data_IF_227642458325
#
_entry.id   IF_227642458325
#
_cell.length_a   1.000
_cell.length_b   1.000
_cell.length_c   1.000
_cell.angle_alpha   90.00
_cell.angle_beta   90.00
_cell.angle_gamma   90.00
#
_symmetry.space_group_name_H-M   'P 1'
#
loop_
_entity.id
_entity.type
_entity.pdbx_description
1 polymer ?
#
# COMPACT_ATOMS: atom_id res chain seq x y z
N UNK A 1 -1.23 15.94 6.14
CA UNK A 1 -2.07 14.85 7.07
C UNK A 1 -1.04 14.04 7.63
N UNK A 2 -1.24 14.04 8.59
CA UNK A 2 -0.48 12.56 9.58
C UNK A 2 -1.98 11.41 9.88
N UNK A 3 -0.33 10.77 9.72
CA UNK A 3 -0.74 8.81 9.31
C UNK A 3 -1.76 8.35 10.87
N UNK A 4 -2.38 7.79 10.70
CA UNK A 4 -3.23 7.76 12.28
C UNK A 4 -3.55 5.88 12.06
N UNK A 5 -3.52 5.36 13.51
CA UNK A 5 -3.59 4.04 13.62
C UNK A 5 -4.19 3.57 14.71
N UNK A 6 -5.43 2.72 14.94
CA UNK A 6 -6.69 2.66 15.97
C UNK A 6 -7.14 1.20 15.90
N UNK A 7 -6.83 0.54 16.81
CA UNK A 7 -7.63 -0.89 16.84
C UNK A 7 -9.50 -0.20 16.93
N UNK A 8 -10.47 -0.76 16.05
CA UNK A 8 -11.84 -0.86 16.55
C UNK A 8 -12.12 -1.65 17.59
N UNK A 9 -13.01 -0.80 17.96
CA UNK A 9 -13.91 -1.45 19.20
C UNK A 9 -14.14 -2.94 19.27
N UNK A 10 -13.81 -3.89 18.49
CA UNK A 10 -13.70 -4.96 18.50
C UNK A 10 -12.26 -5.95 19.32
N UNK A 11 -11.42 -4.94 19.24
CA UNK A 11 -10.33 -5.77 19.90
C UNK A 11 -9.41 -6.25 18.67
N UNK A 12 -9.90 -6.51 17.54
CA UNK A 12 -9.83 -7.28 16.45
C UNK A 12 -8.80 -6.53 15.72
N UNK A 13 -9.32 -5.95 14.96
CA UNK A 13 -9.37 -5.12 13.71
C UNK A 13 -8.50 -4.14 13.71
N UNK A 14 -7.42 -3.68 13.10
CA UNK A 14 -6.63 -2.39 13.03
C UNK A 14 -6.93 -1.57 12.50
N UNK A 15 -7.52 -0.25 12.24
CA UNK A 15 -7.51 0.43 11.35
C UNK A 15 -6.78 1.67 11.39
N UNK A 16 -5.84 1.79 9.60
CA UNK A 16 -5.02 2.78 9.26
C UNK A 16 -5.20 3.55 8.46
N UNK A 17 -4.97 4.97 8.19
CA UNK A 17 -5.28 5.57 7.51
C UNK A 17 -4.15 7.20 7.42
N UNK A 18 -3.95 7.52 6.19
CA UNK A 18 -3.03 8.28 5.48
C UNK A 18 -3.75 8.68 4.13
N UNK A 19 -4.32 10.30 4.43
CA UNK A 19 -4.92 10.98 3.42
C UNK A 19 -5.99 10.14 2.78
N UNK A 20 -5.92 9.30 1.36
CA UNK A 20 -6.56 9.12 0.74
C UNK A 20 -6.28 7.10 0.66
N UNK A 21 -5.12 6.86 1.76
CA UNK A 21 -4.75 5.03 1.75
C UNK A 21 -5.88 5.33 3.12
N UNK A 22 -7.11 4.25 3.30
CA UNK A 22 -7.87 3.92 3.95
C UNK A 22 -7.88 1.78 4.28
N UNK A 23 -7.47 1.54 5.37
CA UNK A 23 -7.48 0.07 5.59
C UNK A 23 -7.65 -0.21 6.89
N UNK A 24 -8.46 -1.29 6.99
CA UNK A 24 -9.15 -2.31 7.69
C UNK A 24 -8.29 -3.97 7.72
N UNK A 25 -7.57 -4.06 8.93
CA UNK A 25 -6.88 -5.35 8.40
C UNK A 25 -7.17 -6.25 10.04
N UNK A 26 -7.41 -7.14 9.80
CA UNK A 26 -7.36 -8.00 10.92
C UNK A 26 -6.69 -9.53 10.68
N UNK A 27 -5.37 -9.70 11.46
CA UNK A 27 -4.31 -10.74 11.78
C UNK A 27 -5.00 -11.70 12.72
N UNK A 28 -4.24 -13.08 12.16
CA UNK A 28 -4.61 -14.49 12.54
C UNK A 28 -3.30 -14.93 12.88
N UNK A 29 -3.01 -16.25 13.66
CA UNK A 29 -1.86 -16.32 14.51
C UNK A 29 -2.03 -15.75 15.85
N UNK A 30 -0.28 -16.46 16.46
CA UNK A 30 -0.76 -16.53 18.23
C UNK A 30 -0.30 -14.52 18.31
N UNK A 31 -0.88 -14.52 19.79
CA UNK A 31 -1.13 -13.01 19.81
C UNK A 31 0.27 -11.79 19.49
N UNK A 32 1.56 -12.67 20.01
CA UNK A 32 2.87 -12.42 19.62
C UNK A 32 3.15 -11.52 18.51
N UNK A 33 2.73 -12.57 17.34
CA UNK A 33 2.80 -12.54 16.20
C UNK A 33 2.28 -11.22 15.79
N UNK A 34 0.74 -11.50 16.13
CA UNK A 34 -0.33 -10.64 15.90
C UNK A 34 -0.10 -8.83 15.68
N UNK A 35 0.44 -9.08 17.27
CA UNK A 35 0.90 -7.68 17.73
C UNK A 35 1.95 -6.76 17.01
N UNK A 36 3.55 -7.67 16.36
CA UNK A 36 4.02 -7.37 15.77
C UNK A 36 3.70 -7.15 14.50
N UNK A 37 2.33 -7.93 13.93
CA UNK A 37 2.33 -7.40 12.71
C UNK A 37 1.53 -6.09 12.48
N UNK A 38 0.63 -5.54 13.61
CA UNK A 38 -0.07 -4.64 13.70
C UNK A 38 1.19 -3.13 14.32
N UNK A 39 1.88 -3.52 14.51
CA UNK A 39 3.35 -2.66 14.94
C UNK A 39 3.87 -2.21 13.91
N UNK A 40 4.47 -3.31 12.67
CA UNK A 40 4.76 -3.13 11.20
C UNK A 40 4.07 -2.46 10.58
N UNK A 41 2.71 -2.81 10.44
CA UNK A 41 1.92 -2.06 9.81
C UNK A 41 1.52 -0.96 10.15
N UNK A 42 1.35 -0.18 10.88
CA UNK A 42 1.60 0.87 11.57
C UNK A 42 2.67 1.97 11.41
N UNK A 43 3.95 1.47 11.36
CA UNK A 43 5.22 1.98 11.11
C UNK A 43 5.24 2.15 9.55
N UNK A 44 4.69 1.30 9.07
CA UNK A 44 4.75 1.24 7.64
C UNK A 44 3.78 2.37 6.68
N UNK A 45 2.18 2.27 7.38
CA UNK A 45 1.88 3.72 6.79
C UNK A 45 2.00 4.86 6.54
N UNK A 46 2.85 4.84 8.15
CA UNK A 46 4.06 6.58 7.82
C UNK A 46 4.07 6.87 6.51
N UNK A 47 4.80 5.97 5.54
CA UNK A 47 5.88 6.53 4.86
C UNK A 47 5.65 6.14 3.62
N UNK A 48 4.42 5.45 3.23
CA UNK A 48 3.20 4.65 2.17
C UNK A 48 3.13 6.09 1.07
N UNK A 49 2.30 6.97 1.90
CA UNK A 49 2.07 8.39 0.88
C UNK A 49 2.98 9.08 0.15
N UNK A 50 4.09 9.62 1.56
CA UNK A 50 5.10 10.31 0.32
C UNK A 50 5.82 9.24 0.03
N UNK A 51 6.06 8.34 -0.10
CA UNK A 51 7.02 7.58 -1.54
C UNK A 51 6.14 7.20 -2.40
N UNK A 52 4.45 6.97 -2.19
CA UNK A 52 3.99 7.22 -4.03
C UNK A 52 3.66 8.81 -4.28
N UNK A 53 3.43 9.35 -3.50
CA UNK A 53 3.15 10.67 -4.00
C UNK A 53 4.73 11.38 -4.61
N UNK A 54 6.21 11.06 -4.13
CA UNK A 54 7.16 11.31 -4.80
C UNK A 54 7.15 10.64 -6.57
N UNK A 55 6.49 9.70 -6.79
CA UNK A 55 6.97 8.83 -8.27
C UNK A 55 5.14 8.89 -8.59
N UNK A 56 4.42 9.68 -7.94
CA UNK A 56 3.19 9.72 -8.66
C UNK A 56 2.86 10.10 -10.18
N UNK A 57 3.15 10.74 -11.05
CA UNK A 57 3.45 11.23 -12.11
C UNK A 57 3.48 10.01 -13.27
N UNK A 58 4.57 9.60 -12.43
CA UNK A 58 4.92 7.55 -13.35
C UNK A 58 3.44 6.85 -13.18
N UNK A 59 3.25 6.58 -11.71
CA UNK A 59 2.65 6.03 -11.50
C UNK A 59 0.67 6.14 -11.80
N UNK A 60 0.37 7.43 -12.02
CA UNK A 60 -0.51 7.54 -13.26
C UNK A 60 -0.45 7.50 -14.88
N UNK A 61 0.55 6.95 -15.17
CA UNK A 61 1.33 7.18 -16.79
C UNK A 61 0.48 5.42 -17.06
N UNK A 62 0.27 4.93 -18.07
CA UNK A 62 0.07 3.81 -18.59
C UNK A 62 1.27 3.43 -18.42
N UNK A 63 1.13 1.60 -18.14
CA UNK A 63 1.70 0.27 -18.22
C UNK A 63 2.22 0.16 -19.66
N UNK A 64 2.77 -0.53 -19.23
CA UNK A 64 3.65 -1.24 -20.50
C UNK A 64 3.72 -2.80 -20.05
N UNK A 65 3.95 -3.76 -20.97
CA UNK A 65 4.21 -5.71 -20.70
C UNK A 65 5.30 -5.84 -19.88
N UNK A 66 6.56 -4.59 -20.56
CA UNK A 66 7.45 -4.58 -19.21
C UNK A 66 7.45 -3.72 -18.30
N UNK A 67 7.83 -4.22 -16.58
CA UNK A 67 7.16 -3.59 -15.61
C UNK A 67 8.72 -2.08 -15.97
N UNK A 68 8.05 -0.92 -15.35
CA UNK A 68 9.02 -0.04 -14.76
C UNK A 68 9.85 0.04 -13.93
N UNK A 69 10.77 0.83 -13.59
CA UNK A 69 11.64 0.73 -12.37
C UNK A 69 11.07 1.98 -11.54
N UNK A 70 10.24 1.14 -10.45
CA UNK A 70 10.38 2.16 -9.82
C UNK A 70 11.62 2.44 -8.35
N UNK A 71 11.39 3.70 -7.54
CA UNK A 71 12.22 3.30 -6.36
C UNK A 71 11.81 3.00 -4.68
N UNK A 72 10.46 3.48 -4.64
CA UNK A 72 9.50 2.90 -3.75
C UNK A 72 9.26 1.53 -3.73
N UNK A 73 8.79 0.51 -2.91
CA UNK A 73 8.40 -1.03 -3.01
C UNK A 73 7.34 -1.25 -3.70
N UNK A 74 6.68 -0.09 -2.87
CA UNK A 74 4.88 -0.35 -3.30
C UNK A 74 4.81 -0.14 -4.42
N UNK A 75 4.95 1.08 -5.18
CA UNK A 75 5.16 1.57 -6.40
C UNK A 75 5.37 0.41 -7.39
N UNK A 76 6.66 -0.36 -7.24
CA UNK A 76 7.39 -1.40 -7.98
C UNK A 76 6.15 -2.79 -8.10
N UNK A 77 5.81 -2.83 -6.63
CA UNK A 77 4.36 -3.91 -6.65
C UNK A 77 3.32 -3.50 -7.06
N UNK A 78 2.62 -2.14 -7.59
CA UNK A 78 1.75 -2.09 -8.28
C UNK A 78 1.97 -1.83 -9.88
N UNK A 79 2.89 -1.35 -10.00
CA UNK A 79 3.87 -1.81 -11.29
C UNK A 79 3.92 -3.32 -11.55
N UNK A 80 4.45 -3.75 -11.04
CA UNK A 80 4.21 -5.58 -11.18
C UNK A 80 2.80 -5.88 -11.79
N UNK A 81 1.73 -5.87 -10.52
CA UNK A 81 0.40 -6.52 -10.53
C UNK A 81 -0.24 -5.47 -12.08
N UNK A 82 -0.09 -4.75 -12.34
CA UNK A 82 -0.43 -4.21 -14.15
C UNK A 82 -0.07 -4.31 -14.88
N UNK A 83 1.29 -4.41 -14.82
CA UNK A 83 2.55 -4.40 -16.27
C UNK A 83 1.49 -5.80 -17.44
N UNK A 84 0.95 -7.27 -16.52
CA UNK A 84 0.59 -8.29 -17.03
C UNK A 84 -0.41 -8.01 -18.21
N UNK A 85 -1.26 -7.46 -17.68
CA UNK A 85 -2.64 -6.62 -17.97
C UNK A 85 -2.44 -5.48 -19.18
N UNK A 86 -1.33 -4.45 -18.66
CA UNK A 86 -1.53 -3.67 -20.09
C UNK A 86 -0.42 -3.82 -21.45
N UNK A 87 -0.87 -4.94 -22.15
CA UNK A 87 -0.57 -5.00 -23.14
C UNK A 87 -1.96 -4.82 -24.67
N UNK A 88 -3.16 -5.06 -23.87
CA UNK A 88 -4.14 -5.10 -24.51
C UNK A 88 -5.15 -3.55 -24.75
N UNK A 89 -4.89 -3.36 -22.87
CA UNK A 89 -5.96 -2.52 -22.30
C UNK A 89 -5.09 -1.02 -21.77
N UNK A 90 -5.91 0.08 -21.79
CA UNK A 90 -5.07 1.00 -20.75
C UNK A 90 -5.26 0.74 -19.58
N UNK A 91 -3.93 0.32 -18.75
CA UNK A 91 -4.01 0.34 -17.38
C UNK A 91 -2.47 1.30 -16.50
N UNK A 92 -3.52 1.50 -15.70
CA UNK A 92 -1.99 2.31 -14.47
C UNK A 92 -1.92 1.56 -13.27
N UNK A 93 -0.77 2.06 -12.94
CA UNK A 93 -0.08 1.78 -11.31
C UNK A 93 -0.99 1.73 -10.67
N UNK A 94 -1.64 3.40 -10.41
CA UNK A 94 -2.88 3.50 -9.40
C UNK A 94 -4.28 2.99 -9.77
#
# INVERSE_FOLDING_TARGET
>A
MEPQAAMLPDGRRLHLNHGPIDLIVEAFGPDEERAAAYAQATDRIRTILTELVGELPALRSPSGPAPRRFHGITARRMEAAVSPLAGDDFITPM
#
